data_IF_099425580220
#
_entry.id   IF_099425580220
#
_cell.length_a   1.000
_cell.length_b   1.000
_cell.length_c   1.000
_cell.angle_alpha   90.00
_cell.angle_beta   90.00
_cell.angle_gamma   90.00
#
_symmetry.space_group_name_H-M   'P 1'
#
loop_
_entity.id
_entity.type
_entity.pdbx_description
1 polymer ?
#
# COMPACT_ATOMS: atom_id res chain seq x y z
N UNK A 1 -19.31 -5.74 34.53
CA UNK A 1 -18.52 -6.88 34.39
C UNK A 1 -16.98 -6.78 33.96
N UNK A 2 -16.71 -7.41 34.09
CA UNK A 2 -14.96 -7.03 34.51
C UNK A 2 -14.41 -7.13 32.52
N UNK A 3 -13.98 -5.44 32.20
CA UNK A 3 -13.55 -5.46 30.53
C UNK A 3 -12.14 -5.84 30.77
N UNK A 4 -11.29 -6.50 30.26
CA UNK A 4 -9.70 -6.94 30.22
C UNK A 4 -9.53 -5.82 28.91
N UNK A 5 -8.57 -5.20 28.95
CA UNK A 5 -8.15 -4.18 27.44
C UNK A 5 -6.68 -4.60 27.65
N UNK A 6 -6.47 -5.73 26.85
CA UNK A 6 -5.05 -5.95 26.30
C UNK A 6 -4.50 -5.36 25.22
N UNK A 7 -3.47 -4.97 25.71
CA UNK A 7 -2.51 -4.31 24.18
C UNK A 7 -1.17 -5.85 23.94
N UNK A 8 -0.90 -6.20 22.48
CA UNK A 8 0.06 -6.89 21.92
C UNK A 8 0.26 -7.28 20.78
N UNK A 9 0.82 -7.55 20.44
CA UNK A 9 1.31 -8.05 18.60
C UNK A 9 0.11 -8.40 18.37
N UNK A 10 -0.54 -7.60 17.07
CA UNK A 10 -0.09 -6.68 16.74
C UNK A 10 0.17 -4.97 16.78
N UNK A 11 -0.21 -4.80 17.62
CA UNK A 11 -0.34 -3.39 18.21
C UNK A 11 -1.69 -3.15 18.67
N UNK A 12 -3.09 -4.18 18.91
CA UNK A 12 -4.36 -3.79 19.09
C UNK A 12 -4.48 -3.56 20.32
N UNK A 13 -5.23 -2.56 20.97
CA UNK A 13 -6.36 -3.18 22.19
C UNK A 13 -7.37 -3.55 22.31
N UNK A 14 -7.04 -5.32 22.38
CA UNK A 14 -9.02 -6.10 22.11
C UNK A 14 -9.64 -5.74 24.00
N UNK A 15 -10.58 -5.14 23.30
CA UNK A 15 -11.54 -5.42 24.26
C UNK A 15 -12.00 -6.69 24.68
N UNK A 16 -12.07 -6.98 25.59
CA UNK A 16 -12.35 -8.67 25.97
C UNK A 16 -13.31 -8.15 27.26
N UNK A 17 -14.97 -9.20 27.19
CA UNK A 17 -16.21 -9.57 27.41
C UNK A 17 -16.18 -10.53 27.93
N UNK A 18 -16.30 -11.02 29.34
CA UNK A 18 -16.44 -12.17 29.85
C UNK A 18 -17.59 -11.80 31.30
N UNK A 19 -18.16 -12.36 32.01
CA UNK A 19 -18.70 -13.11 33.06
C UNK A 19 -17.68 -13.14 34.26
N UNK A 20 -16.53 -13.96 34.09
CA UNK A 20 -15.70 -14.19 35.21
C UNK A 20 -14.42 -14.80 34.57
N UNK A 21 -13.17 -14.29 35.41
CA UNK A 21 -11.91 -14.23 34.63
C UNK A 21 -11.30 -15.48 34.42
N UNK A 22 -10.81 -15.43 33.39
CA UNK A 22 -10.54 -16.64 32.62
C UNK A 22 -11.69 -17.47 31.56
N UNK A 23 -12.72 -16.43 31.34
CA UNK A 23 -13.94 -17.12 30.35
C UNK A 23 -14.41 -15.63 29.54
N UNK A 24 -13.05 -15.54 28.88
CA UNK A 24 -13.75 -14.10 28.09
C UNK A 24 -13.64 -14.54 26.61
N UNK A 25 -14.42 -13.73 25.79
CA UNK A 25 -14.67 -13.77 24.13
C UNK A 25 -13.80 -12.05 23.60
N UNK A 26 -13.70 -12.44 22.77
CA UNK A 26 -13.20 -10.73 21.98
C UNK A 26 -14.28 -10.13 21.37
N UNK A 27 -14.85 -9.00 22.27
CA UNK A 27 -15.90 -8.18 21.38
C UNK A 27 -15.34 -7.42 20.81
N UNK A 28 -14.20 -7.17 20.05
CA UNK A 28 -13.49 -6.25 19.25
C UNK A 28 -12.89 -5.30 19.57
N UNK A 29 -12.06 -3.88 19.03
CA UNK A 29 -11.05 -4.03 19.04
C UNK A 29 -11.19 -2.03 19.70
N UNK A 30 -10.20 -1.55 20.75
CA UNK A 30 -11.14 -0.25 20.67
C UNK A 30 -10.38 0.88 19.49
N UNK A 31 -11.02 1.53 19.50
CA UNK A 31 -10.95 2.40 17.96
C UNK A 31 -11.27 3.65 18.91
N UNK A 32 -10.52 4.57 18.53
CA UNK A 32 -10.63 5.92 19.11
C UNK A 32 -11.19 6.94 17.99
N UNK A 33 -12.40 7.73 18.18
CA UNK A 33 -13.07 8.37 17.37
C UNK A 33 -12.54 10.09 17.38
N UNK A 34 -12.01 10.92 16.58
CA UNK A 34 -12.02 12.06 16.64
C UNK A 34 -10.58 12.38 16.72
N UNK A 35 -9.38 11.51 16.80
CA UNK A 35 -8.01 11.04 17.11
C UNK A 35 -7.03 11.74 16.02
N UNK A 36 -5.98 11.29 16.41
CA UNK A 36 -4.97 11.76 14.47
C UNK A 36 -5.47 10.34 14.21
N UNK A 37 -5.18 10.70 12.28
CA UNK A 37 -5.48 9.14 11.79
C UNK A 37 -4.31 8.29 11.88
N UNK A 38 -4.24 7.24 12.89
CA UNK A 38 -3.71 6.18 13.14
C UNK A 38 -4.85 5.12 13.27
N UNK A 39 -3.63 3.92 11.96
CA UNK A 39 -3.96 2.40 12.02
C UNK A 39 -3.32 1.88 12.59
N UNK A 40 -3.32 0.76 12.49
CA UNK A 40 -2.34 0.07 13.49
C UNK A 40 -0.88 -0.28 12.78
N UNK A 41 0.03 -0.32 13.14
CA UNK A 41 1.64 -0.42 12.86
C UNK A 41 1.55 -1.04 11.69
N UNK A 42 2.43 -0.05 10.86
CA UNK A 42 3.63 -0.40 9.35
C UNK A 42 1.69 -0.17 8.22
N UNK A 43 1.66 0.73 8.51
CA UNK A 43 0.67 1.86 7.79
C UNK A 43 0.67 1.44 6.93
N UNK A 44 -0.49 1.47 5.91
CA UNK A 44 -0.35 1.87 3.94
C UNK A 44 -1.96 2.32 3.57
N UNK A 45 -1.24 3.56 3.12
CA UNK A 45 -2.44 4.52 2.56
C UNK A 45 -2.33 4.48 1.07
N UNK A 46 -3.68 5.02 0.68
CA UNK A 46 -3.79 4.77 -0.31
C UNK A 46 -5.21 5.79 -0.62
N UNK A 47 -5.06 7.28 -1.18
CA UNK A 47 -5.68 8.16 -1.08
C UNK A 47 -6.47 8.43 -2.30
N UNK A 48 -8.08 8.43 -2.56
CA UNK A 48 -8.57 8.65 -4.14
C UNK A 48 -10.26 9.13 -3.29
N UNK A 49 -10.70 10.24 -4.23
CA UNK A 49 -12.19 9.39 -4.25
C UNK A 49 -12.91 8.44 -4.44
N UNK A 50 -13.22 7.70 -3.94
CA UNK A 50 -13.33 6.55 -3.36
C UNK A 50 -14.89 5.98 -3.61
N UNK A 51 -15.49 6.66 -3.18
CA UNK A 51 -17.20 6.61 -3.03
C UNK A 51 -17.81 7.51 -3.61
N UNK A 52 -17.15 8.53 -4.77
CA UNK A 52 -17.70 8.94 -5.81
C UNK A 52 -18.33 10.56 -5.74
N UNK A 53 -18.04 11.17 -4.42
CA UNK A 53 -18.45 12.02 -4.01
C UNK A 53 -17.80 13.50 -4.05
N UNK A 54 -16.40 13.08 -4.27
CA UNK A 54 -15.72 14.30 -5.28
C UNK A 54 -14.82 15.08 -3.96
N UNK A 55 -14.69 14.09 -2.91
CA UNK A 55 -14.12 14.43 -1.59
C UNK A 55 -12.67 13.06 -1.75
N UNK A 56 -11.79 13.69 -1.69
CA UNK A 56 -10.80 12.12 -1.59
C UNK A 56 -10.38 11.37 -0.31
N UNK A 57 -11.52 10.11 -0.40
CA UNK A 57 -11.31 9.36 0.45
C UNK A 57 -10.08 8.55 0.97
N UNK A 58 -9.46 8.19 2.10
CA UNK A 58 -8.36 7.58 2.63
C UNK A 58 -8.70 6.12 2.81
N UNK A 59 -7.87 4.81 2.17
CA UNK A 59 -7.78 3.68 2.41
C UNK A 59 -6.55 3.25 2.92
N UNK A 60 -6.62 2.88 4.16
CA UNK A 60 -5.58 1.90 5.06
C UNK A 60 -5.73 0.65 5.03
N UNK A 61 -4.35 -0.10 4.48
CA UNK A 61 -3.88 -1.22 5.32
C UNK A 61 -2.77 -1.32 6.40
N UNK A 62 -3.04 -1.97 7.31
CA UNK A 62 -1.89 -2.17 7.93
C UNK A 62 -1.42 -3.24 8.75
N UNK A 63 -0.38 -3.90 9.83
CA UNK A 63 -0.30 -5.26 10.19
C UNK A 63 -0.64 -6.11 10.48
N UNK A 64 -2.16 -5.72 10.79
CA UNK A 64 -3.29 -6.63 11.82
C UNK A 64 -3.86 -7.20 10.39
N UNK A 65 -3.64 -6.61 9.16
CA UNK A 65 -4.41 -7.34 7.92
C UNK A 65 -5.51 -6.36 7.53
N UNK A 66 -5.96 -5.91 8.24
CA UNK A 66 -7.42 -5.28 8.12
C UNK A 66 -7.09 -3.93 7.38
N UNK A 67 -8.41 -3.93 5.95
CA UNK A 67 -8.54 -3.01 5.61
C UNK A 67 -9.97 -2.02 5.63
N UNK A 68 -9.48 -0.38 6.22
CA UNK A 68 -10.49 0.48 6.83
C UNK A 68 -10.63 1.43 5.88
N UNK A 69 -12.25 1.81 5.45
CA UNK A 69 -12.23 3.33 4.68
C UNK A 69 -12.33 4.79 5.95
N UNK A 70 -11.42 5.59 5.11
CA UNK A 70 -11.79 6.77 6.31
C UNK A 70 -12.57 7.76 5.21
N UNK A 71 -13.36 8.57 4.68
CA UNK A 71 -14.09 9.27 4.22
C UNK A 71 -13.49 10.27 4.39
N UNK A 72 -13.48 10.92 3.06
CA UNK A 72 -12.96 12.19 3.05
C UNK A 72 -13.78 13.52 3.61
N UNK A 73 -13.38 14.56 3.73
CA UNK A 73 -14.19 15.85 4.45
C UNK A 73 -13.68 17.20 3.43
N UNK A 74 -13.83 18.00 3.21
CA UNK A 74 -13.63 19.45 2.59
C UNK A 74 -12.51 20.11 2.96
N UNK A 75 -11.99 19.41 3.70
CA UNK A 75 -10.62 19.90 4.58
C UNK A 75 -9.84 18.46 4.26
N UNK A 76 -9.08 18.62 3.16
CA UNK A 76 -8.08 17.38 2.38
C UNK A 76 -7.14 16.78 3.80
N UNK A 77 -6.97 17.54 4.84
CA UNK A 77 -6.28 16.83 6.13
C UNK A 77 -7.07 16.06 6.77
N UNK A 78 -8.17 16.27 6.98
CA UNK A 78 -9.43 15.91 7.94
C UNK A 78 -10.33 14.58 7.27
N UNK A 79 -10.03 13.67 8.28
CA UNK A 79 -10.55 12.81 7.46
C UNK A 79 -11.90 12.04 8.49
N UNK A 80 -13.51 12.03 8.21
CA UNK A 80 -14.40 11.09 8.72
C UNK A 80 -14.12 9.43 9.64
N UNK A 81 -14.92 9.01 10.64
CA UNK A 81 -14.86 7.90 11.31
C UNK A 81 -14.41 6.53 10.28
N UNK A 82 -13.27 6.08 10.59
CA UNK A 82 -12.96 4.43 10.12
C UNK A 82 -14.31 3.67 10.26
N UNK A 83 -13.90 3.33 9.05
CA UNK A 83 -14.78 1.65 8.86
C UNK A 83 -14.39 0.86 8.63
N UNK A 84 -14.62 -0.37 9.10
CA UNK A 84 -13.99 -1.48 8.12
C UNK A 84 -14.72 -2.18 6.96
N UNK A 85 -13.37 -2.12 6.07
CA UNK A 85 -14.05 -2.81 4.63
C UNK A 85 -14.54 -3.90 4.71
N UNK A 86 -15.71 -4.34 4.30
CA UNK A 86 -16.12 -6.10 4.06
C UNK A 86 -15.97 -6.56 2.54
N UNK A 87 -15.39 -7.74 2.45
CA UNK A 87 -15.96 -8.58 1.08
C UNK A 87 -17.07 -9.95 1.73
N UNK A 88 -18.38 -9.87 0.88
CA UNK A 88 -19.18 -10.68 1.18
C UNK A 88 -19.46 -10.68 2.83
N UNK A 89 -19.67 -9.75 2.97
CA UNK A 89 -20.15 -9.54 4.43
C UNK A 89 -19.37 -9.67 5.50
N UNK A 90 -18.28 -10.20 5.40
CA UNK A 90 -16.97 -10.10 6.45
C UNK A 90 -16.29 -9.14 6.32
N UNK A 91 -15.55 -8.79 7.35
CA UNK A 91 -14.19 -7.82 7.25
C UNK A 91 -13.22 -8.01 6.57
N UNK A 92 -12.37 -7.15 5.63
CA UNK A 92 -11.37 -8.17 5.21
C UNK A 92 -9.85 -8.01 5.69
N UNK A 93 -9.34 -8.84 6.09
CA UNK A 93 -8.57 -9.37 7.30
C UNK A 93 -7.84 -10.56 7.05
N UNK A 94 -6.56 -10.36 5.91
CA UNK A 94 -5.93 -11.82 5.98
C UNK A 94 -5.01 -12.16 7.16
N UNK A 95 -4.82 -13.05 7.57
CA UNK A 95 -3.46 -13.02 8.49
C UNK A 95 -3.12 -14.36 8.07
N UNK A 96 -1.47 -14.47 8.63
CA UNK A 96 -0.70 -16.18 8.23
C UNK A 96 -1.31 -17.39 8.19
N UNK A 97 -2.19 -17.27 9.83
CA UNK A 97 -2.28 -18.43 10.71
C UNK A 97 -1.04 -19.13 10.77
N UNK A 98 -1.21 -20.34 11.15
CA UNK A 98 -0.05 -21.31 11.61
C UNK A 98 1.41 -21.46 10.28
N UNK A 99 0.67 -21.44 9.13
CA UNK A 99 1.63 -21.87 7.86
C UNK A 99 1.67 -20.53 6.76
N UNK A 100 1.48 -19.69 7.06
CA UNK A 100 0.87 -18.13 5.66
C UNK A 100 1.80 -17.48 6.12
N UNK A 101 2.99 -17.13 6.96
CA UNK A 101 4.17 -16.52 7.13
C UNK A 101 5.09 -17.01 6.65
N UNK A 102 6.11 -16.47 6.00
CA UNK A 102 7.75 -17.31 5.57
C UNK A 102 8.67 -16.94 6.67
N UNK A 103 8.36 -16.43 7.69
CA UNK A 103 8.82 -16.52 8.84
C UNK A 103 8.43 -17.09 10.11
N UNK A 104 7.33 -17.98 9.46
CA UNK A 104 7.22 -19.26 10.51
C UNK A 104 5.93 -18.53 11.41
N UNK A 105 5.36 -19.84 12.45
CA UNK A 105 4.60 -19.41 13.06
C UNK A 105 4.33 -18.42 14.32
N UNK A 106 5.49 -17.62 14.10
CA UNK A 106 5.78 -17.19 15.45
C UNK A 106 4.74 -14.95 14.61
N UNK A 107 4.60 -15.27 13.30
CA UNK A 107 3.99 -14.57 12.63
C UNK A 107 2.75 -14.25 12.36
N UNK A 108 1.23 -15.85 13.07
CA UNK A 108 0.47 -16.27 12.84
C UNK A 108 -0.92 -15.28 12.85
N UNK A 109 -0.84 -14.01 13.54
CA UNK A 109 -1.81 -13.15 13.97
C UNK A 109 -1.87 -11.92 12.67
N UNK A 110 -0.47 -11.60 12.22
CA UNK A 110 0.07 -10.44 11.52
C UNK A 110 -0.44 -10.44 10.23
N UNK A 111 -0.77 -9.86 9.15
CA UNK A 111 -1.47 -9.56 8.36
C UNK A 111 -0.77 -8.92 7.21
N UNK A 112 -0.02 -7.65 7.87
CA UNK A 112 0.68 -7.15 6.73
C UNK A 112 0.02 -6.38 5.21
N UNK A 113 -1.64 -5.63 5.17
CA UNK A 113 -1.88 -5.81 4.53
C UNK A 113 -1.45 -4.42 3.55
N UNK A 114 -1.29 -4.52 2.55
CA UNK A 114 -0.88 -3.29 1.79
C UNK A 114 -1.91 -3.13 0.55
N UNK A 115 -2.41 -2.32 0.63
CA UNK A 115 -3.97 -1.81 -0.12
C UNK A 115 -2.98 -0.76 -1.54
N UNK A 116 -3.84 -0.86 -2.68
CA UNK A 116 -3.87 0.14 -3.40
C UNK A 116 -5.78 0.23 -4.20
N UNK A 117 -6.25 1.39 -4.55
CA UNK A 117 -7.51 1.24 -5.17
C UNK A 117 -7.02 2.18 -6.32
N UNK A 118 -7.85 2.09 -7.34
CA UNK A 118 -8.49 2.67 -8.34
C UNK A 118 -9.12 2.08 -9.38
N UNK A 119 -9.07 2.34 -10.45
CA UNK A 119 -10.01 1.89 -12.00
C UNK A 119 -9.23 0.79 -12.21
N UNK A 120 -9.64 -0.63 -12.44
CA UNK A 120 -9.52 -1.73 -12.82
C UNK A 120 -10.23 -2.31 -13.87
N UNK A 121 -10.25 -2.33 -15.26
CA UNK A 121 -10.55 -2.29 -16.37
C UNK A 121 -12.06 -1.66 -16.23
N UNK A 122 -11.89 -0.84 -15.84
CA UNK A 122 -12.92 0.37 -16.43
C UNK A 122 -13.86 0.21 -15.15
N UNK A 123 -13.67 -0.30 -13.88
CA UNK A 123 -14.39 -0.23 -12.92
C UNK A 123 -13.30 0.20 -11.44
N UNK A 124 -14.07 1.11 -10.68
CA UNK A 124 -13.55 0.87 -9.25
C UNK A 124 -13.51 -0.49 -8.22
N UNK A 125 -11.73 -0.17 -8.19
CA UNK A 125 -11.51 -1.90 -7.58
C UNK A 125 -10.58 -1.60 -6.43
N UNK A 126 -10.11 -2.22 -5.40
CA UNK A 126 -9.01 -2.57 -4.36
C UNK A 126 -8.38 -3.96 -4.48
N UNK A 127 -7.07 -3.52 -4.62
CA UNK A 127 -6.26 -4.42 -4.96
C UNK A 127 -5.21 -4.65 -3.55
N UNK A 128 -4.74 -5.59 -3.23
CA UNK A 128 -4.33 -5.63 -1.98
C UNK A 128 -2.94 -6.91 -1.99
N UNK A 129 -2.17 -6.81 -1.47
CA UNK A 129 -0.77 -8.12 -1.02
C UNK A 129 -1.18 -7.95 -0.08
N UNK A 130 -0.18 -8.79 0.61
CA UNK A 130 -0.47 -9.01 1.85
C UNK A 130 0.81 -10.19 2.66
N UNK A 131 0.73 -10.70 3.98
CA UNK A 131 1.83 -11.25 4.45
C UNK A 131 2.18 -12.64 4.07
N UNK A 132 1.36 -13.44 3.11
CA UNK A 132 1.21 -14.38 2.22
C UNK A 132 2.10 -14.32 0.83
N UNK A 133 2.19 -12.87 0.48
CA UNK A 133 2.60 -12.30 -1.44
C UNK A 133 1.03 -12.50 -2.01
N UNK A 134 0.06 -13.12 -1.61
CA UNK A 134 -0.94 -13.04 -2.30
C UNK A 134 -1.58 -12.14 -2.67
N UNK A 135 -1.45 -11.28 -4.07
CA UNK A 135 -2.20 -10.56 -4.85
C UNK A 135 -3.79 -10.62 -5.37
N UNK A 136 -4.93 -9.91 -4.09
CA UNK A 136 -5.74 -10.19 -4.41
C UNK A 136 -6.94 -8.94 -4.83
N UNK A 137 -7.41 -9.19 -5.56
CA UNK A 137 -8.97 -7.49 -6.05
C UNK A 137 -10.28 -8.21 -6.13
N UNK A 138 -10.46 -6.90 -5.19
CA UNK A 138 -11.81 -6.50 -4.57
C UNK A 138 -12.30 -5.63 -5.51
N UNK A 139 -13.91 -6.18 -5.99
CA UNK A 139 -14.65 -5.16 -6.94
C UNK A 139 -15.29 -4.34 -5.93
N UNK A 140 -16.16 -2.77 -6.43
CA UNK A 140 -16.54 -2.31 -5.51
C UNK A 140 -18.28 -2.77 -6.20
N UNK A 141 -18.59 -2.92 -5.41
CA UNK A 141 -20.16 -2.95 -5.80
C UNK A 141 -20.77 -2.32 -6.10
N UNK A 142 -21.75 -2.12 -7.36
CA UNK A 142 -22.66 -1.08 -8.38
C UNK A 142 -23.31 -1.20 -7.28
N UNK A 143 -23.30 0.37 -6.76
CA UNK A 143 -24.58 0.83 -5.92
C UNK A 143 -25.83 1.00 -6.83
N UNK A 144 -26.49 0.16 -7.24
CA UNK A 144 -27.99 0.65 -7.43
C UNK A 144 -28.45 1.51 -6.81
N UNK A 145 -28.23 1.88 -5.71
CA UNK A 145 -28.77 3.58 -5.17
C UNK A 145 -27.65 3.81 -4.52
N UNK A 146 -27.32 4.97 -4.88
CA UNK A 146 -26.12 6.05 -4.27
C UNK A 146 -26.85 5.90 -2.99
N UNK A 147 -25.92 5.28 -1.86
CA UNK A 147 -26.08 5.22 -0.70
C UNK A 147 -24.62 5.13 0.24
N UNK A 148 -23.77 5.80 0.74
CA UNK A 148 -22.71 6.30 1.11
C UNK A 148 -21.98 4.61 1.53
N UNK A 149 -22.86 4.14 2.12
CA UNK A 149 -22.81 2.76 2.83
C UNK A 149 -22.07 1.65 1.61
N UNK A 150 -22.76 1.94 0.60
CA UNK A 150 -22.24 0.81 -0.17
C UNK A 150 -20.51 0.92 -0.39
N UNK A 151 -19.82 2.15 -0.31
CA UNK A 151 -18.64 2.20 -0.14
C UNK A 151 -17.65 1.23 0.12
N UNK A 152 -18.30 0.65 1.55
CA UNK A 152 -17.43 0.11 2.39
C UNK A 152 -17.69 -1.63 1.79
N UNK A 153 -18.78 -2.03 1.19
CA UNK A 153 -19.11 -3.64 0.54
C UNK A 153 -18.37 -3.15 -0.77
N UNK A 154 -17.49 -4.67 -0.53
CA UNK A 154 -16.60 -4.93 -1.49
C UNK A 154 -17.24 -6.59 -2.24
N UNK A 155 -17.09 -6.92 -3.58
CA UNK A 155 -17.53 -8.07 -4.07
C UNK A 155 -16.33 -9.44 -3.50
N UNK A 156 -16.64 -10.23 -3.78
CA UNK A 156 -15.25 -11.38 -2.96
C UNK A 156 -14.44 -11.24 -3.47
N UNK A 157 -13.50 -11.52 -3.04
CA UNK A 157 -11.93 -11.06 -3.67
C UNK A 157 -11.43 -12.60 -4.68
N UNK A 158 -10.85 -12.38 -5.42
CA UNK A 158 -10.37 -13.05 -6.36
C UNK A 158 -8.67 -13.24 -6.67
N UNK A 159 -8.12 -13.77 -6.35
CA UNK A 159 -6.26 -13.91 -6.46
C UNK A 159 -6.16 -13.57 -7.51
N UNK A 160 -4.86 -13.23 -7.93
CA UNK A 160 -4.65 -13.00 -9.12
C UNK A 160 -3.86 -13.99 -9.52
N UNK A 161 -3.44 -14.86 -10.46
CA UNK A 161 -3.02 -15.87 -11.23
C UNK A 161 -2.00 -15.22 -12.54
N UNK A 162 -0.88 -16.44 -12.89
CA UNK A 162 -0.21 -15.88 -13.76
C UNK A 162 -0.15 -17.31 -14.45
N UNK A 163 -0.76 -17.09 -16.08
CA UNK A 163 -1.34 -18.31 -16.91
C UNK A 163 -1.63 -19.42 -15.97
N UNK A 164 -2.80 -19.08 -15.58
CA UNK A 164 -3.42 -19.79 -14.77
C UNK A 164 -2.96 -20.19 -13.47
N UNK A 165 -1.94 -20.53 -13.11
CA UNK A 165 -1.33 -20.93 -12.12
C UNK A 165 -0.94 -19.92 -10.85
N UNK A 166 -0.92 -20.46 -9.54
CA UNK A 166 -0.83 -20.01 -8.14
C UNK A 166 -0.10 -18.75 -8.38
N UNK A 167 -0.27 -17.58 -8.35
CA UNK A 167 1.20 -16.23 -7.91
C UNK A 167 1.11 -15.88 -7.34
N UNK A 168 2.39 -15.44 -6.73
CA UNK A 168 2.95 -14.59 -5.25
C UNK A 168 4.15 -14.02 -6.26
N UNK A 169 3.82 -12.69 -5.30
CA UNK A 169 4.87 -11.31 -5.12
C UNK A 169 5.85 -11.37 -3.85
N UNK A 170 6.54 -10.96 -3.41
CA UNK A 170 7.64 -10.13 -2.35
C UNK A 170 5.87 -9.78 -1.66
N UNK A 171 5.90 -10.32 -0.40
CA UNK A 171 5.13 -10.30 0.52
C UNK A 171 5.20 -8.84 1.51
N UNK A 172 3.80 -8.40 2.02
CA UNK A 172 4.03 -7.22 2.62
C UNK A 172 4.38 -5.99 2.09
N UNK A 173 4.16 -6.19 0.54
CA UNK A 173 4.36 -5.19 -0.46
C UNK A 173 3.63 -4.44 -1.41
N UNK A 174 3.32 -3.15 -1.11
CA UNK A 174 1.90 -2.73 -1.90
C UNK A 174 2.44 -2.32 -3.59
N UNK A 175 1.39 -2.97 -4.15
CA UNK A 175 1.32 -3.26 -5.49
C UNK A 175 0.68 -1.33 -5.96
N UNK A 176 0.75 -1.27 -7.26
CA UNK A 176 0.24 -0.09 -7.85
C UNK A 176 -0.48 -0.41 -9.28
N UNK A 177 -0.99 0.99 -9.49
CA UNK A 177 -2.68 -0.01 -10.49
C UNK A 177 -1.58 1.40 -11.56
N UNK A 178 -1.01 1.03 -12.56
CA UNK A 178 -0.73 1.27 -13.48
C UNK A 178 -1.81 1.60 -14.51
N UNK A 179 -2.69 2.82 -15.06
CA UNK A 179 -3.39 3.10 -16.16
C UNK A 179 -2.73 2.75 -17.47
N UNK A 180 -3.66 2.17 -18.03
CA UNK A 180 -3.85 1.89 -19.47
C UNK A 180 -3.35 2.90 -20.66
N UNK A 181 -4.18 4.28 -19.79
CA UNK A 181 -3.98 5.22 -20.63
C UNK A 181 -2.52 6.11 -20.43
N UNK A 182 -1.38 5.57 -19.96
CA UNK A 182 -0.18 6.08 -19.69
C UNK A 182 0.52 5.47 -20.79
N UNK A 183 0.06 4.42 -21.47
CA UNK A 183 1.15 3.63 -22.11
C UNK A 183 1.97 2.93 -21.43
N UNK A 184 2.43 3.02 -20.18
CA UNK A 184 3.68 3.02 -19.17
C UNK A 184 3.56 1.64 -19.57
N UNK A 185 5.38 1.36 -19.71
CA UNK A 185 5.88 -0.15 -19.88
C UNK A 185 5.58 -1.01 -21.48
N UNK A 186 4.83 0.16 -22.63
CA UNK A 186 4.25 -0.24 -23.33
C UNK A 186 2.71 -1.01 -23.47
N UNK A 187 2.41 -1.07 -22.28
CA UNK A 187 1.37 -1.95 -21.81
C UNK A 187 -0.25 -1.55 -22.56
N UNK A 188 -1.11 -1.73 -23.14
CA UNK A 188 -2.12 -1.26 -23.65
C UNK A 188 -3.33 -0.99 -23.00
N UNK A 189 -3.52 -1.88 -21.79
CA UNK A 189 -4.72 -1.77 -20.56
C UNK A 189 -3.65 -1.49 -19.42
N UNK A 190 -4.68 -1.56 -18.24
CA UNK A 190 -4.35 -1.40 -16.83
C UNK A 190 -3.54 -2.57 -16.50
N UNK A 191 -2.23 -2.45 -15.51
CA UNK A 191 -1.47 -3.68 -15.26
C UNK A 191 -0.90 -3.15 -13.84
N UNK A 192 -0.23 -3.96 -13.31
CA UNK A 192 0.10 -4.01 -11.99
C UNK A 192 1.84 -3.85 -11.71
N UNK A 193 2.10 -2.32 -11.04
CA UNK A 193 3.43 -2.36 -10.62
C UNK A 193 3.66 -3.03 -9.08
N UNK A 194 4.34 -3.99 -9.41
CA UNK A 194 4.74 -4.57 -8.13
C UNK A 194 5.86 -4.80 -8.03
N UNK A 195 6.47 -5.69 -6.55
CA UNK A 195 8.18 -6.37 -6.34
C UNK A 195 7.76 -7.50 -6.71
N UNK A 196 8.47 -8.17 -7.65
CA UNK A 196 8.06 -9.92 -7.80
C UNK A 196 8.01 -10.45 -6.65
N UNK A 197 8.48 -11.98 -7.15
CA UNK A 197 9.40 -13.31 -6.14
C UNK A 197 10.70 -13.53 -6.53
N UNK A 198 11.21 -11.98 -7.04
CA UNK A 198 12.76 -12.09 -7.03
C UNK A 198 13.28 -10.97 -6.68
N UNK A 199 11.94 -10.27 -5.79
CA UNK A 199 12.54 -8.81 -4.81
C UNK A 199 12.50 -7.57 -5.85
N UNK A 200 12.20 -7.43 -7.26
CA UNK A 200 12.50 -6.70 -8.55
C UNK A 200 11.42 -6.56 -8.69
N UNK A 201 11.19 -4.79 -8.96
CA UNK A 201 9.89 -4.20 -9.38
C UNK A 201 9.64 -4.71 -11.02
N UNK A 202 8.65 -4.94 -11.68
CA UNK A 202 8.01 -5.55 -12.86
C UNK A 202 6.77 -4.64 -12.86
N UNK A 203 6.04 -4.70 -14.18
CA UNK A 203 4.69 -4.48 -14.44
C UNK A 203 4.25 -5.85 -14.98
N UNK A 204 2.90 -6.17 -13.81
CA UNK A 204 2.45 -7.53 -14.23
C UNK A 204 1.75 -7.12 -14.79
N UNK A 205 1.79 -8.26 -16.14
CA UNK A 205 0.45 -7.61 -17.39
C UNK A 205 -0.97 -8.40 -17.15
N UNK A 206 -1.85 -8.18 -17.31
CA UNK A 206 -3.17 -9.30 -17.31
C UNK A 206 -3.25 -9.90 -18.79
N UNK A 207 -4.20 -10.62 -19.18
CA UNK A 207 -3.91 -11.40 -20.37
C UNK A 207 -5.41 -10.08 -21.24
N UNK A 208 -6.38 -9.84 -20.24
CA UNK A 208 -7.10 -8.94 -20.40
C UNK A 208 -7.66 -7.71 -19.68
N UNK A 209 -8.02 -6.70 -20.13
CA UNK A 209 -8.28 -5.57 -19.19
C UNK A 209 -9.34 -5.83 -18.02
N UNK A 210 -9.00 -5.61 -16.98
CA UNK A 210 -9.32 -6.06 -15.78
C UNK A 210 -9.82 -7.80 -15.28
N UNK A 211 -8.86 -8.24 -15.83
CA UNK A 211 -8.77 -9.43 -15.44
C UNK A 211 -7.54 -10.10 -14.18
N UNK A 212 -8.01 -11.24 -13.72
CA UNK A 212 -6.64 -11.32 -12.59
C UNK A 212 -5.94 -12.44 -13.32
N UNK A 213 -5.63 -13.05 -14.56
CA UNK A 213 -5.20 -13.62 -15.10
C UNK A 213 -4.25 -13.22 -15.40
N UNK A 214 -2.53 -13.07 -15.47
CA UNK A 214 -1.41 -12.37 -15.99
C UNK A 214 -1.02 -13.22 -16.64
N UNK A 215 -0.91 -12.77 -17.87
CA UNK A 215 0.07 -13.55 -19.02
C UNK A 215 1.49 -13.03 -18.47
N UNK A 216 2.57 -12.24 -18.15
CA UNK A 216 3.94 -11.96 -18.03
C UNK A 216 4.02 -10.80 -16.99
N UNK A 217 5.33 -10.73 -16.39
CA UNK A 217 5.63 -9.85 -15.70
C UNK A 217 7.37 -9.65 -16.70
N UNK A 218 6.76 -8.41 -16.31
CA UNK A 218 8.03 -7.10 -16.83
C UNK A 218 8.95 -6.18 -16.16
N UNK A 219 10.12 -6.68 -15.62
CA UNK A 219 10.82 -6.18 -14.79
C UNK A 219 11.55 -4.84 -15.38
N UNK A 220 11.37 -4.08 -14.81
CA UNK A 220 11.63 -2.65 -14.62
C UNK A 220 13.05 -2.63 -14.68
N UNK A 221 13.91 -1.54 -15.19
CA UNK A 221 15.25 -1.57 -15.64
C UNK A 221 15.99 -0.56 -14.80
N UNK A 222 17.29 -0.26 -14.67
CA UNK A 222 18.09 1.35 -14.64
C UNK A 222 18.46 1.57 -16.07
N UNK A 223 18.99 2.46 -16.18
CA UNK A 223 19.56 2.59 -17.12
C UNK A 223 20.66 1.95 -18.11
N UNK A 224 22.00 1.23 -17.04
CA UNK A 224 22.50 0.37 -17.28
C UNK A 224 21.87 -0.89 -17.33
N UNK A 225 20.85 -1.25 -17.63
CA UNK A 225 20.18 -2.20 -17.95
C UNK A 225 19.92 -3.25 -16.38
N UNK A 226 20.33 -3.08 -15.69
CA UNK A 226 20.59 -3.82 -13.73
C UNK A 226 18.86 -4.01 -13.39
N UNK A 227 18.13 -4.80 -13.18
CA UNK A 227 16.87 -5.04 -12.52
C UNK A 227 16.48 -3.76 -11.31
N UNK A 228 15.60 -3.20 -11.19
CA UNK A 228 15.63 -2.61 -10.03
C UNK A 228 15.12 -3.45 -8.53
N UNK A 229 15.44 -4.02 -8.02
CA UNK A 229 15.69 -4.23 -6.76
C UNK A 229 15.50 -3.81 -5.46
N UNK A 230 14.45 -3.89 -4.79
CA UNK A 230 14.21 -3.42 -3.38
C UNK A 230 14.59 -4.00 -2.94
N UNK A 231 14.44 -5.43 -2.49
CA UNK A 231 14.50 -6.49 -1.14
C UNK A 231 15.89 -6.45 -1.00
N UNK A 232 16.23 -7.01 0.29
CA UNK A 232 17.79 -7.35 0.33
C UNK A 232 18.00 -8.88 0.96
N UNK A 233 19.00 -9.16 0.88
CA UNK A 233 19.02 -10.68 1.73
C UNK A 233 18.63 -11.00 3.09
N UNK A 234 18.82 -12.38 3.86
CA UNK A 234 18.55 -12.75 5.06
C UNK A 234 17.29 -12.13 5.64
N UNK A 235 16.47 -12.24 5.45
CA UNK A 235 14.79 -11.80 6.36
C UNK A 235 14.41 -10.54 5.41
N UNK A 236 15.44 -9.73 5.01
CA UNK A 236 15.07 -8.45 4.06
C UNK A 236 14.18 -8.06 2.63
N UNK A 237 13.31 -9.07 2.72
CA UNK A 237 12.45 -9.67 1.70
C UNK A 237 11.17 -8.96 1.66
N UNK A 238 10.66 -8.88 0.95
CA UNK A 238 9.42 -7.89 0.63
C UNK A 238 9.38 -6.48 1.81
N UNK A 239 8.19 -5.51 1.74
CA UNK A 239 8.05 -4.23 2.40
C UNK A 239 7.81 -3.52 1.12
N UNK A 240 8.35 -3.72 0.16
CA UNK A 240 8.73 -2.34 -1.02
C UNK A 240 6.98 -1.68 -1.16
N UNK A 241 6.65 -0.49 -1.54
CA UNK A 241 5.73 0.38 -1.59
C UNK A 241 6.11 1.31 -2.46
N UNK A 242 5.33 1.10 -3.48
CA UNK A 242 5.71 1.63 -4.56
C UNK A 242 4.47 3.23 -5.24
N UNK A 243 5.11 4.00 -5.71
CA UNK A 243 3.59 4.79 -6.46
C UNK A 243 4.43 5.10 -7.69
N UNK A 244 3.76 5.61 -8.41
CA UNK A 244 4.07 5.85 -9.68
C UNK A 244 3.00 7.16 -10.20
N UNK A 245 3.65 8.03 -10.59
CA UNK A 245 3.99 9.53 -10.67
C UNK A 245 4.40 10.27 -11.95
N UNK A 246 3.90 11.78 -12.52
CA UNK A 246 5.10 12.21 -12.81
C UNK A 246 5.48 13.66 -11.71
N UNK A 247 6.13 12.92 -10.63
CA UNK A 247 6.50 13.76 -9.81
C UNK A 247 7.58 14.96 -10.22
N UNK A 248 8.11 14.92 -10.96
CA UNK A 248 9.21 16.10 -11.08
C UNK A 248 8.66 16.89 -12.10
N UNK A 249 7.43 16.87 -13.22
CA UNK A 249 6.44 17.53 -14.26
C UNK A 249 7.08 17.09 -15.26
N UNK A 250 7.62 16.47 -15.85
CA UNK A 250 8.52 16.49 -16.73
C UNK A 250 7.37 15.61 -17.98
N UNK A 251 6.22 14.73 -18.11
CA UNK A 251 5.57 14.26 -18.19
C UNK A 251 5.87 12.75 -18.29
N UNK A 252 6.78 12.80 -17.45
CA UNK A 252 7.12 10.92 -18.06
C UNK A 252 6.69 10.82 -16.17
N UNK A 253 6.03 9.51 -16.14
CA UNK A 253 5.72 8.60 -14.65
C UNK A 253 7.13 8.03 -14.05
N UNK A 254 7.54 8.81 -13.14
CA UNK A 254 8.58 8.52 -11.64
C UNK A 254 8.36 7.54 -11.24
N UNK A 255 9.10 6.83 -10.01
CA UNK A 255 8.75 5.65 -9.01
C UNK A 255 9.07 6.49 -7.93
N UNK A 256 8.24 6.95 -7.02
CA UNK A 256 8.36 6.40 -5.42
C UNK A 256 8.43 5.83 -4.74
N UNK A 257 9.44 5.07 -3.72
CA UNK A 257 9.34 4.14 -3.10
C UNK A 257 9.21 4.36 -1.87
N UNK A 258 9.43 3.00 -0.63
CA UNK A 258 10.31 2.94 0.65
C UNK A 258 9.95 1.56 0.88
N UNK A 259 10.86 0.79 1.98
CA UNK A 259 11.37 -0.17 2.17
C UNK A 259 11.77 -0.05 3.76
N UNK A 260 12.23 -1.02 4.50
CA UNK A 260 12.87 -1.02 5.55
C UNK A 260 13.87 -0.51 5.46
N UNK A 261 14.64 0.14 6.50
CA UNK A 261 16.01 0.92 7.10
C UNK A 261 17.17 0.21 6.67
N UNK A 262 16.83 -1.03 6.42
CA UNK A 262 18.20 -2.44 6.31
C UNK A 262 18.48 -2.27 4.74
N UNK A 263 17.36 -2.49 4.00
CA UNK A 263 17.66 -2.45 2.60
C UNK A 263 18.42 -1.45 2.09
N UNK A 264 18.09 -0.17 2.71
CA UNK A 264 18.88 1.31 1.84
C UNK A 264 19.89 0.80 1.38
N UNK A 265 20.90 0.14 2.55
CA UNK A 265 22.47 -0.08 2.33
C UNK A 265 22.98 -0.54 0.80
N UNK A 266 21.98 -1.10 0.43
CA UNK A 266 22.27 -1.82 -1.13
C UNK A 266 21.93 -1.14 -2.23
N UNK A 267 21.17 -0.11 -2.45
CA UNK A 267 20.84 0.96 -3.32
C UNK A 267 20.88 2.51 -3.00
N UNK A 268 21.13 2.71 -1.94
CA UNK A 268 21.75 4.76 -1.45
C UNK A 268 22.83 4.64 -0.12
N UNK A 269 23.59 4.36 -0.41
CA UNK A 269 24.97 4.77 0.39
C UNK A 269 24.22 6.36 1.40
N UNK A 270 23.71 6.96 0.79
CA UNK A 270 23.15 8.14 1.72
C UNK A 270 22.46 7.81 2.27
N UNK A 271 21.62 7.00 2.49
CA UNK A 271 20.53 6.58 3.37
C UNK A 271 20.73 5.40 4.17
N UNK A 272 21.89 5.03 4.00
CA UNK A 272 22.26 3.27 4.64
C UNK A 272 22.43 3.55 5.80
N UNK A 273 22.53 4.66 6.92
CA UNK A 273 23.13 5.14 8.12
C UNK A 273 21.28 5.68 8.99
N UNK A 274 20.62 5.71 8.19
CA UNK A 274 19.09 6.49 8.16
C UNK A 274 17.81 5.43 8.86
N UNK A 275 17.09 6.44 9.17
CA UNK A 275 15.83 4.94 9.11
C UNK A 275 15.41 5.10 7.89
N UNK A 276 13.78 4.32 7.89
CA UNK A 276 13.12 3.80 7.18
C UNK A 276 12.87 5.25 6.32
N UNK A 277 13.16 5.48 5.11
CA UNK A 277 13.12 6.90 4.04
C UNK A 277 12.37 6.61 2.59
N UNK A 278 11.35 7.25 2.23
CA UNK A 278 11.41 7.52 0.86
C UNK A 278 12.26 7.74 -0.08
N UNK A 279 12.62 6.97 -1.45
CA UNK A 279 13.00 7.47 -2.56
C UNK A 279 12.34 7.40 -3.82
N UNK A 280 13.12 8.58 -4.87
CA UNK A 280 12.77 9.29 -5.72
C UNK A 280 13.57 8.28 -6.78
N UNK A 281 12.78 7.94 -7.69
CA UNK A 281 13.78 7.49 -9.05
C UNK A 281 13.38 7.90 -9.88
N UNK A 282 14.00 8.86 -10.94
CA UNK A 282 13.56 9.27 -11.92
C UNK A 282 13.29 8.52 -13.53
N UNK A 283 12.31 8.84 -13.89
CA UNK A 283 12.29 8.18 -15.41
C UNK A 283 13.06 8.76 -16.71
N UNK A 284 14.15 8.22 -17.02
CA UNK A 284 15.36 8.82 -17.88
C UNK A 284 15.21 8.12 -19.48
N UNK A 285 13.93 7.04 -19.20
CA UNK A 285 13.20 6.82 -21.12
C UNK A 285 12.49 8.04 -21.30
N UNK A 286 11.40 6.86 -21.73
CA UNK A 286 9.87 7.49 -21.84
C UNK A 286 8.91 6.81 -21.05
N UNK A 287 7.58 7.14 -21.02
CA UNK A 287 6.41 6.11 -20.59
C UNK A 287 6.43 5.07 -21.39
N UNK A 288 6.50 4.60 -22.26
CA UNK A 288 6.81 3.25 -23.13
C UNK A 288 7.84 2.34 -22.89
N UNK A 289 8.87 2.96 -22.92
CA UNK A 289 10.46 2.36 -22.43
C UNK A 289 10.93 2.89 -21.36
N UNK A 290 10.31 2.59 -20.13
CA UNK A 290 11.05 2.93 -19.39
C UNK A 290 12.24 2.73 -18.96
N UNK A 291 13.17 3.69 -18.33
CA UNK A 291 14.90 3.67 -17.98
C UNK A 291 14.92 3.91 -16.71
N UNK A 292 15.33 3.88 -15.63
CA UNK A 292 15.22 5.00 -14.42
C UNK A 292 16.36 4.98 -13.73
N UNK A 293 16.73 6.34 -13.36
CA UNK A 293 18.27 6.37 -12.38
C UNK A 293 18.27 5.36 -11.25
N UNK A 294 19.22 6.08 -10.91
CA UNK A 294 19.84 5.45 -9.45
C UNK A 294 18.84 5.80 -8.58
N UNK A 295 18.07 5.06 -6.88
CA UNK A 295 17.53 6.00 -5.85
C UNK A 295 17.86 6.89 -4.98
N UNK A 296 17.40 7.91 -5.06
CA UNK A 296 17.97 9.22 -4.41
C UNK A 296 17.18 9.14 -3.13
N UNK A 297 17.02 9.52 -1.74
CA UNK A 297 16.11 9.23 -0.75
C UNK A 297 15.17 11.04 -0.75
N UNK A 298 14.47 11.01 -0.71
CA UNK A 298 13.78 12.47 -0.07
C UNK A 298 14.41 12.60 1.65
N UNK A 299 14.06 13.77 1.44
CA UNK A 299 14.42 14.88 2.72
C UNK A 299 13.45 16.25 2.30
N UNK A 300 13.56 16.90 3.58
CA UNK A 300 13.06 18.26 3.68
C UNK A 300 14.08 19.01 2.75
N UNK A 301 12.93 20.09 2.41
CA UNK A 301 14.09 20.94 1.54
C UNK A 301 14.78 22.06 2.58
N UNK A 302 14.67 22.00 3.96
CA UNK A 302 15.96 22.29 4.72
C UNK A 302 16.74 21.55 4.80
N UNK A 303 17.05 20.55 3.96
CA UNK A 303 18.11 19.64 4.11
C UNK A 303 17.59 18.62 5.31
N UNK A 304 16.99 18.33 5.65
CA UNK A 304 16.77 17.33 6.85
C UNK A 304 16.46 16.22 6.30
N UNK A 305 17.13 15.22 6.75
CA UNK A 305 16.23 13.78 6.71
C UNK A 305 15.19 13.41 7.40
N UNK A 306 14.78 12.63 6.25
CA UNK A 306 13.43 11.52 7.06
C UNK A 306 13.66 10.80 7.63
N UNK A 307 12.75 10.36 8.45
CA UNK A 307 12.98 9.05 9.28
C UNK A 307 11.26 8.63 9.82
N UNK A 308 11.27 7.18 9.32
CA UNK A 308 10.33 6.76 9.90
C UNK A 308 10.11 5.29 10.72
N UNK A 309 11.41 5.23 10.87
CA UNK A 309 11.56 4.36 11.86
C UNK A 309 13.06 3.10 11.24
N UNK A 310 12.17 1.70 11.59
CA UNK A 310 12.97 0.51 11.02
C UNK A 310 12.10 0.22 10.12
N UNK A 311 10.54 0.05 9.86
CA UNK A 311 10.10 -1.52 9.25
C UNK A 311 9.31 -0.45 8.03
N UNK A 312 9.28 0.26 7.57
CA UNK A 312 8.62 0.96 6.47
C UNK A 312 8.65 2.51 6.21
N UNK A 313 8.15 3.36 5.32
CA UNK A 313 7.47 4.36 4.80
C UNK A 313 7.17 3.93 3.57
N UNK A 314 5.80 3.96 3.82
CA UNK A 314 5.05 3.48 2.40
C UNK A 314 4.80 4.95 2.16
N UNK A 315 5.51 5.52 0.85
CA UNK A 315 4.93 6.48 -0.06
C UNK A 315 3.26 6.11 -0.71
N UNK A 316 2.55 7.10 -0.82
CA UNK A 316 1.46 7.39 -2.05
C UNK A 316 1.27 9.01 -2.66
N UNK A 317 1.41 9.28 -3.64
CA UNK A 317 1.33 9.87 -4.16
C UNK A 317 -0.01 10.58 -4.58
N UNK A 318 -0.16 11.97 -3.60
CA UNK A 318 -1.81 12.37 -3.98
C UNK A 318 -1.46 14.26 -4.32
N UNK A 319 -2.71 15.02 -4.68
CA UNK A 319 -2.89 16.03 -4.19
C UNK A 319 -3.59 16.48 -3.13
N UNK A 320 -2.81 17.27 -1.73
CA UNK A 320 -3.38 17.27 -0.85
C UNK A 320 -3.54 19.05 -0.22
N UNK A 321 -3.22 19.70 -1.19
CA UNK A 321 -3.35 21.53 -1.28
C UNK A 321 -4.21 21.90 -2.70
N UNK A 322 -4.45 21.03 -3.45
CA UNK A 322 -5.57 21.19 -4.34
C UNK A 322 -4.55 22.29 -5.66
N UNK A 323 -3.24 22.05 -5.92
CA UNK A 323 -2.38 23.12 -6.83
C UNK A 323 -1.98 21.97 -8.08
N UNK A 324 -2.66 21.30 -8.04
CA UNK A 324 -2.47 19.94 -9.16
C UNK A 324 -0.94 19.37 -9.02
N UNK A 325 -0.11 19.50 -8.25
CA UNK A 325 1.40 18.88 -8.48
C UNK A 325 1.27 17.57 -7.37
N UNK A 326 1.96 17.35 -7.63
CA UNK A 326 1.56 15.61 -6.80
C UNK A 326 2.64 16.16 -5.13
N UNK A 327 1.72 15.94 -4.46
CA UNK A 327 2.17 15.77 -3.03
C UNK A 327 2.39 14.19 -2.62
N UNK A 328 2.76 14.02 -1.06
CA UNK A 328 2.95 12.96 -0.49
C UNK A 328 2.26 12.75 0.77
N UNK A 329 1.75 11.60 0.90
CA UNK A 329 1.43 10.43 2.07
C UNK A 329 2.11 9.43 2.37
N UNK A 330 2.62 9.68 3.86
CA UNK A 330 3.69 8.36 4.26
C UNK A 330 2.95 7.73 5.43
N UNK A 331 2.95 6.21 5.20
CA UNK A 331 2.36 5.29 5.83
C UNK A 331 3.44 5.10 6.93
N UNK A 332 4.14 5.32 8.04
CA UNK A 332 4.80 4.76 8.55
C UNK A 332 4.50 3.40 9.84
N UNK A 333 5.77 3.23 10.62
CA UNK A 333 5.81 1.85 11.47
C UNK A 333 4.97 2.05 12.20
N UNK A 334 4.82 3.38 13.24
CA UNK A 334 4.51 3.98 14.63
C UNK A 334 2.35 3.89 13.98
N UNK A 335 2.31 3.68 13.05
CA UNK A 335 0.97 3.27 12.73
C UNK A 335 0.07 5.03 11.97
N UNK A 336 1.05 6.46 11.78
CA UNK A 336 0.17 7.30 11.30
C UNK A 336 0.61 7.43 9.69
N UNK A 337 -0.05 7.90 9.39
CA UNK A 337 0.16 8.38 7.99
C UNK A 337 0.75 9.97 8.31
N UNK A 338 1.69 10.67 7.40
CA UNK A 338 2.47 11.68 7.77
C UNK A 338 1.80 12.60 5.94
N UNK A 339 1.54 13.39 6.32
CA UNK A 339 1.72 14.54 4.79
C UNK A 339 2.51 15.41 4.46
N UNK A 340 2.94 15.72 2.99
CA UNK A 340 4.23 16.66 2.82
C UNK A 340 3.78 17.25 1.53
N UNK A 341 3.77 18.26 1.90
CA UNK A 341 3.76 18.98 0.46
C UNK A 341 4.63 19.13 -0.17
N UNK A 342 4.69 19.18 -1.95
CA UNK A 342 5.71 18.97 -3.21
C UNK A 342 7.08 19.68 -2.66
N UNK A 343 7.14 21.51 -1.84
CA UNK A 343 7.27 22.06 -2.05
C UNK A 343 8.18 22.17 -0.81
N UNK A 344 7.92 21.14 0.10
CA UNK A 344 8.90 20.76 1.29
C UNK A 344 9.56 19.41 1.36
N UNK A 345 9.53 19.13 -0.18
CA UNK A 345 10.51 17.98 -0.23
C UNK A 345 11.52 18.53 -1.16
N UNK A 346 12.65 18.33 -1.26
CA UNK A 346 13.24 17.90 -1.98
C UNK A 346 14.44 16.45 -2.41
N UNK A 347 14.85 15.93 -3.24
CA UNK A 347 15.57 14.97 -3.93
C UNK A 347 16.88 15.35 -4.59
#
# INVERSE_FOLDING_TARGET
MPELLLDGNPGVVAVLQGRRVGDYVSAGVAQTCGGWLAAETLTSPCRLDWDGDGLPDLLTGDASGRLVLWQGTDDPWTYGSPHAMTASGVPIRPIAGLNGSIQGSNEKRWGYLKVTAGEWGGAKAVITDDITGTLVLYRRRDAQRRRSDDARHLAEGRPFTLRGEPFRVAWRSRPNIVPGTSGFAGVPHDALLIQDWDGDLAVAVPHEAGGTDLRETVKLRHADGASIRLCGPTGLWGRGAVSLADWDGDGRLDLLFGTNRSCHRFFSEQAAKQGAVPFFIRNEGSNAAPLFARPVPLRLASGQALDFGVHNATPWVTDLDGDEWPDLLIGAEDGKVYGFLHKELAW
#
